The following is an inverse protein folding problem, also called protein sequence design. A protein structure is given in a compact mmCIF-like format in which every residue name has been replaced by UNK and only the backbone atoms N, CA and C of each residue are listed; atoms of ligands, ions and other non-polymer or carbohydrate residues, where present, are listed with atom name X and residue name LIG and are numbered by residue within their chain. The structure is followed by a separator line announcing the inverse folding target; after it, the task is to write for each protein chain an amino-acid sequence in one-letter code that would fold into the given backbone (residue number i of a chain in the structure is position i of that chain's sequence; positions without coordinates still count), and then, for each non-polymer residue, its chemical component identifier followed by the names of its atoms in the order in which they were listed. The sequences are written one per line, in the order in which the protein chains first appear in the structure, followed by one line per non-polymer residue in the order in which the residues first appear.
data_IF_339860563036
#
_entry.id   IF_339860563036
#
_cell.length_a   1.000
_cell.length_b   1.000
_cell.length_c   1.000
_cell.angle_alpha   90.00
_cell.angle_beta   90.00
_cell.angle_gamma   90.00
#
_symmetry.space_group_name_H-M   'P 1'
#
loop_
_entity.id
_entity.type
_entity.pdbx_description
1 polymer ?
#
# COMPACT_ATOMS: atom_id res chain seq x y z
N UNK A 1 4.97 33.40 -18.96
CA UNK A 1 4.93 32.81 -17.83
C UNK A 1 4.00 32.38 -16.53
N UNK A 2 3.34 31.81 -17.54
CA UNK A 2 1.55 30.97 -16.58
C UNK A 2 1.75 29.60 -16.46
N UNK A 3 2.39 28.30 -16.84
CA UNK A 3 2.22 27.05 -17.50
C UNK A 3 2.72 26.41 -16.08
N UNK A 4 4.11 26.84 -15.29
CA UNK A 4 4.19 26.72 -14.11
C UNK A 4 3.53 26.56 -13.29
N UNK A 5 2.80 27.53 -13.00
CA UNK A 5 1.84 27.41 -11.61
C UNK A 5 0.65 26.86 -11.92
N UNK A 6 -0.23 26.03 -13.36
CA UNK A 6 -1.19 25.63 -13.26
C UNK A 6 -0.95 24.03 -12.78
N UNK A 7 0.68 23.65 -13.27
CA UNK A 7 1.06 22.30 -12.84
C UNK A 7 1.43 22.41 -11.05
N UNK A 8 1.81 23.04 -10.75
CA UNK A 8 1.85 23.51 -9.21
C UNK A 8 0.44 23.01 -8.76
N UNK A 9 -0.74 23.71 -9.07
CA UNK A 9 -2.08 23.57 -8.51
C UNK A 9 -2.48 22.49 -8.36
N UNK A 10 -2.31 21.66 -9.50
CA UNK A 10 -2.80 20.26 -9.93
C UNK A 10 -2.15 19.19 -8.97
N UNK A 11 -0.86 19.24 -8.60
CA UNK A 11 -0.17 18.30 -8.13
C UNK A 11 -0.67 18.57 -6.44
N UNK A 12 -0.73 19.42 -6.03
CA UNK A 12 -1.24 20.17 -4.86
C UNK A 12 -2.68 19.29 -4.41
N UNK A 13 -3.43 19.92 -5.36
CA UNK A 13 -4.98 18.98 -5.01
C UNK A 13 -4.81 17.63 -5.03
N UNK A 14 -4.18 17.11 -5.93
CA UNK A 14 -3.97 15.20 -5.81
C UNK A 14 -3.28 14.53 -4.55
N UNK A 15 -2.37 15.80 -3.89
CA UNK A 15 -1.67 15.82 -2.51
C UNK A 15 -3.09 15.74 -1.41
N UNK A 16 -3.82 17.08 -1.65
CA UNK A 16 -4.73 17.08 -0.78
C UNK A 16 -6.00 16.74 -0.63
N UNK A 17 -6.35 15.95 -1.62
CA UNK A 17 -7.50 14.61 -1.46
C UNK A 17 -7.10 13.33 -0.88
N UNK A 18 -5.71 13.05 -0.35
CA UNK A 18 -5.43 12.08 0.17
C UNK A 18 -5.61 12.14 1.92
N UNK A 19 -5.65 13.55 2.50
CA UNK A 19 -5.16 14.18 3.13
C UNK A 19 -6.77 14.22 4.52
N UNK A 20 -7.82 13.64 3.58
CA UNK A 20 -9.04 13.84 4.79
C UNK A 20 -9.74 12.02 4.96
N UNK A 21 -9.62 11.42 4.32
CA UNK A 21 -10.58 10.20 4.34
C UNK A 21 -9.93 9.44 5.99
N UNK A 22 -9.30 9.75 6.99
CA UNK A 22 -9.07 9.01 8.47
C UNK A 22 -9.71 9.38 9.46
N UNK A 23 -10.40 10.28 9.22
CA UNK A 23 -10.98 10.67 10.51
C UNK A 23 -12.64 10.32 11.09
N UNK A 24 -13.17 9.97 9.79
CA UNK A 24 -14.64 9.68 10.34
C UNK A 24 -15.09 7.97 10.29
N UNK A 25 -13.99 7.23 10.90
CA UNK A 25 -14.12 5.77 11.68
C UNK A 25 -14.14 5.38 12.93
N UNK A 26 -13.69 6.29 13.99
CA UNK A 26 -13.42 6.25 15.11
C UNK A 26 -14.13 6.34 16.49
N UNK A 27 -15.10 6.81 15.97
CA UNK A 27 -15.91 7.63 17.03
C UNK A 27 -17.64 6.53 17.10
N UNK A 28 -17.51 5.33 15.43
CA UNK A 28 -18.40 4.37 16.03
C UNK A 28 -18.40 3.12 17.00
N UNK A 29 -17.29 2.87 16.95
CA UNK A 29 -16.19 1.72 17.92
C UNK A 29 -16.55 1.58 19.54
N UNK A 30 -17.00 2.87 20.06
CA UNK A 30 -16.58 2.96 21.63
C UNK A 30 -17.69 1.65 22.14
N UNK A 31 -18.44 1.68 21.67
CA UNK A 31 -19.42 -0.06 22.31
C UNK A 31 -19.72 -0.91 22.27
N UNK A 32 -18.98 -1.47 21.88
CA UNK A 32 -18.73 -2.91 21.91
C UNK A 32 -17.33 -3.17 20.54
N UNK A 33 -16.43 -4.00 21.19
CA UNK A 33 -15.51 -4.40 20.68
C UNK A 33 -15.49 -4.75 19.50
N UNK A 34 -15.72 -3.53 18.19
CA UNK A 34 -16.03 -4.04 16.69
C UNK A 34 -14.79 -5.22 16.05
N UNK A 35 -14.91 -6.60 15.72
CA UNK A 35 -13.83 -7.55 15.78
C UNK A 35 -13.55 -6.74 14.31
N UNK A 36 -14.02 -6.13 13.40
CA UNK A 36 -13.38 -5.65 12.07
C UNK A 36 -12.38 -4.83 12.46
N UNK A 37 -12.62 -4.13 13.32
CA UNK A 37 -11.52 -2.98 13.48
C UNK A 37 -10.72 -3.46 14.26
N UNK A 38 -10.34 -4.33 15.20
CA UNK A 38 -9.72 -5.01 16.10
C UNK A 38 -8.64 -5.79 15.01
N UNK A 39 -9.11 -6.34 13.81
CA UNK A 39 -8.81 -7.19 12.80
C UNK A 39 -7.78 -6.29 12.12
N UNK A 40 -8.21 -5.05 11.75
CA UNK A 40 -7.78 -4.04 11.13
C UNK A 40 -6.16 -3.35 12.02
N UNK A 41 -6.55 -3.43 13.13
CA UNK A 41 -5.78 -2.51 13.38
C UNK A 41 -4.71 -3.45 14.61
N UNK A 42 -4.89 -4.96 14.57
CA UNK A 42 -4.12 -5.63 14.24
C UNK A 42 -3.14 -6.10 12.91
N UNK A 43 -3.50 -5.97 11.70
CA UNK A 43 -3.08 -6.23 10.71
C UNK A 43 -2.03 -4.75 10.20
N UNK A 44 -2.19 -3.61 10.88
CA UNK A 44 -1.35 -2.43 11.15
C UNK A 44 -0.20 -2.70 11.59
N UNK A 45 0.14 -3.03 12.59
CA UNK A 45 0.83 -3.54 14.08
C UNK A 45 1.75 -4.99 13.27
N UNK A 46 1.38 -5.84 12.52
CA UNK A 46 1.47 -7.32 12.67
C UNK A 46 2.00 -7.62 11.48
N UNK A 47 1.14 -6.85 9.77
CA UNK A 47 0.91 -7.50 9.21
C UNK A 47 2.68 -7.52 8.12
N UNK A 48 3.75 -8.38 7.56
CA UNK A 48 4.82 -8.44 7.08
C UNK A 48 4.70 -8.90 6.04
N UNK A 49 4.07 -9.64 5.50
CA UNK A 49 3.48 -10.24 4.48
C UNK A 49 3.91 -9.79 2.53
N UNK A 50 4.05 -8.28 3.35
CA UNK A 50 4.43 -8.15 1.99
C UNK A 50 5.84 -7.94 1.43
N UNK A 51 6.68 -8.05 2.32
CA UNK A 51 8.12 -7.68 2.34
C UNK A 51 8.44 -8.98 0.63
N UNK A 52 7.77 -9.92 0.50
CA UNK A 52 8.41 -10.61 -0.55
C UNK A 52 8.04 -9.73 -2.02
N UNK A 53 6.47 -9.36 -2.12
CA UNK A 53 5.99 -8.83 -3.04
C UNK A 53 6.79 -7.54 -3.70
N UNK A 54 7.04 -7.10 -2.91
CA UNK A 54 8.13 -5.55 -2.26
C UNK A 54 9.28 -5.44 -3.44
N UNK A 55 10.26 -6.91 -2.44
CA UNK A 55 11.39 -6.90 -3.05
C UNK A 55 11.27 -7.16 -4.76
N UNK A 56 10.58 -8.17 -5.11
CA UNK A 56 10.13 -8.35 -6.51
C UNK A 56 9.77 -7.73 -7.30
N UNK A 57 9.01 -6.69 -7.06
CA UNK A 57 8.80 -5.54 -7.92
C UNK A 57 9.88 -4.45 -8.11
N UNK A 58 10.49 -4.16 -6.60
CA UNK A 58 11.63 -3.01 -6.72
C UNK A 58 12.71 -3.97 -7.98
N UNK A 59 13.04 -4.75 -8.21
CA UNK A 59 13.98 -5.45 -9.06
C UNK A 59 13.68 -5.64 -10.45
N UNK A 60 12.28 -6.24 -10.84
CA UNK A 60 11.78 -5.96 -11.97
C UNK A 60 11.68 -4.44 -12.63
N UNK A 61 11.64 -3.36 -11.70
CA UNK A 61 10.94 -2.48 -11.95
C UNK A 61 12.36 -1.62 -12.36
N UNK A 62 13.45 -2.30 -11.67
CA UNK A 62 14.80 -0.79 -12.09
C UNK A 62 15.33 -1.79 -13.28
N UNK A 63 14.98 -3.26 -13.77
CA UNK A 63 15.12 -3.81 -15.22
C UNK A 63 14.45 -2.83 -16.40
N UNK A 64 13.14 -2.77 -16.08
CA UNK A 64 12.53 -1.94 -16.73
C UNK A 64 11.37 -1.41 -16.00
N UNK A 65 10.80 0.34 -15.99
CA UNK A 65 9.76 0.36 -15.50
C UNK A 65 8.56 0.26 -15.71
N UNK A 66 8.82 0.47 -16.98
CA UNK A 66 6.82 -0.63 -17.50
C UNK A 66 7.02 -1.37 -17.43
N UNK A 67 7.85 -2.39 -17.37
CA UNK A 67 7.67 -4.49 -16.95
C UNK A 67 7.24 -4.15 -15.33
N UNK A 68 7.61 -3.15 -14.61
CA UNK A 68 7.75 -3.33 -13.39
C UNK A 68 6.49 -3.03 -12.70
N UNK A 69 5.35 -2.05 -14.08
CA UNK A 69 3.80 -2.19 -13.64
C UNK A 69 3.22 -2.91 -13.77
N UNK A 70 3.17 -4.10 -14.71
CA UNK A 70 3.07 -5.48 -14.53
C UNK A 70 2.68 -5.93 -13.34
N UNK A 71 3.43 -6.30 -12.41
CA UNK A 71 3.94 -6.71 -10.58
C UNK A 71 3.01 -6.15 -9.86
N UNK A 72 3.05 -4.33 -10.24
CA UNK A 72 2.54 -3.75 -9.28
C UNK A 72 0.72 -3.74 -9.57
N UNK A 73 0.80 -3.98 -9.99
CA UNK A 73 -0.81 -3.70 -10.80
C UNK A 73 -1.61 -5.13 -10.37
N UNK A 74 -0.78 -6.42 -11.06
CA UNK A 74 -1.42 -7.93 -10.46
C UNK A 74 -1.22 -8.12 -8.91
N UNK A 75 -0.17 -7.31 -8.02
CA UNK A 75 -0.01 -7.48 -6.90
C UNK A 75 -1.03 -6.67 -5.77
N UNK A 76 -1.52 -5.90 -6.62
CA UNK A 76 -2.69 -4.62 -5.63
C UNK A 76 -4.27 -5.96 -6.32
N UNK A 77 -4.50 -6.56 -7.23
CA UNK A 77 -5.48 -6.93 -7.30
C UNK A 77 -5.84 -8.23 -6.60
N UNK A 78 -4.93 -8.57 -6.08
CA UNK A 78 -4.76 -10.12 -5.42
C UNK A 78 -4.83 -9.80 -4.03
N UNK A 79 -5.79 -10.15 -3.10
CA UNK A 79 -5.72 -10.07 -1.59
C UNK A 79 -4.19 -10.93 -1.25
N UNK A 80 -3.76 -10.79 -0.30
CA UNK A 80 -2.43 -11.44 0.77
C UNK A 80 -2.84 -12.97 0.71
N UNK A 81 -2.29 -13.77 0.63
CA UNK A 81 -2.38 -15.48 0.62
C UNK A 81 -2.71 -15.96 2.10
N UNK A 82 -3.61 -16.77 2.73
CA UNK A 82 -3.58 -16.64 4.05
C UNK A 82 -2.65 -17.32 4.62
N UNK A 83 -1.53 -18.27 3.96
CA UNK A 83 -0.09 -18.18 4.59
C UNK A 83 0.59 -17.11 5.13
N UNK A 84 0.13 -15.65 3.99
CA UNK A 84 1.03 -14.58 3.99
C UNK A 84 0.60 -13.66 5.25
N UNK A 85 -0.85 -14.10 5.74
CA UNK A 85 -1.27 -13.27 6.34
C UNK A 85 -0.70 -12.86 7.92
N UNK A 86 -0.19 -14.16 8.65
CA UNK A 86 0.48 -14.11 9.77
C UNK A 86 -0.54 -13.61 10.91
N UNK A 87 -1.27 -14.17 10.91
CA UNK A 87 -2.38 -13.60 12.04
C UNK A 87 -1.59 -13.48 13.25
N UNK A 88 -1.51 -12.48 14.42
CA UNK A 88 -1.07 -12.42 15.81
C UNK A 88 -1.68 -13.50 16.86
N UNK A 89 -3.15 -13.69 16.35
CA UNK A 89 -3.68 -14.26 17.53
C UNK A 89 -4.45 -15.51 16.37
N UNK A 90 -4.35 -16.97 16.41
CA UNK A 90 -4.74 -17.91 15.38
C UNK A 90 -6.57 -18.38 15.90
N UNK A 91 -6.94 -17.73 17.38
CA UNK A 91 -8.23 -18.13 17.68
C UNK A 91 -9.12 -17.19 17.26
N UNK A 92 -8.35 -15.53 17.07
CA UNK A 92 -9.54 -14.28 16.50
C UNK A 92 -9.52 -14.39 15.29
N UNK A 93 -8.38 -15.39 14.42
CA UNK A 93 -8.85 -15.44 13.02
C UNK A 93 -10.15 -16.56 12.30
N UNK A 94 -10.33 -17.50 13.70
CA UNK A 94 -11.59 -18.10 13.60
C UNK A 94 -12.93 -16.94 13.35
N UNK A 95 -12.82 -15.97 13.94
CA UNK A 95 -14.01 -14.78 13.72
C UNK A 95 -14.00 -14.01 12.64
N UNK A 96 -14.99 -13.82 11.98
CA UNK A 96 -15.53 -13.71 10.62
C UNK A 96 -14.85 -11.94 10.10
N UNK A 97 -15.44 -11.35 11.20
CA UNK A 97 -15.70 -10.16 11.33
C UNK A 97 -13.79 -9.43 11.57
N UNK A 98 -13.46 -10.18 12.38
CA UNK A 98 -11.97 -9.86 12.68
C UNK A 98 -11.16 -10.42 11.37
N UNK A 99 -11.60 -11.28 10.80
CA UNK A 99 -10.78 -12.08 9.45
C UNK A 99 -10.98 -11.03 8.39
N UNK A 100 -11.74 -10.97 8.03
CA UNK A 100 -12.03 -9.62 7.21
C UNK A 100 -11.57 -8.35 7.50
N UNK A 101 -11.78 -7.87 8.62
CA UNK A 101 -10.91 -6.50 8.79
C UNK A 101 -8.85 -6.57 8.96
N UNK A 102 -8.86 -7.68 8.95
CA UNK A 102 -7.69 -7.86 8.88
C UNK A 102 -7.01 -7.98 7.59
N UNK A 103 -7.69 -9.00 6.58
CA UNK A 103 -7.76 -9.03 5.53
C UNK A 103 -7.59 -7.50 4.72
N UNK A 104 -8.51 -6.80 4.88
CA UNK A 104 -8.45 -5.54 4.27
C UNK A 104 -7.36 -4.94 4.61
N UNK A 105 -7.46 -4.27 5.81
CA UNK A 105 -5.84 -3.70 6.47
C UNK A 105 -4.29 -4.15 5.45
N UNK A 106 -4.56 -5.43 5.70
CA UNK A 106 -3.74 -6.49 5.23
C UNK A 106 -3.54 -6.19 3.23
N UNK A 107 -4.04 -5.82 2.63
CA UNK A 107 -4.51 -5.24 1.40
C UNK A 107 -3.65 -4.13 1.03
N UNK A 108 -4.33 -3.38 2.01
CA UNK A 108 -4.25 -1.78 1.91
C UNK A 108 -2.43 -1.74 1.98
N UNK A 109 -2.24 -2.45 3.06
CA UNK A 109 -0.57 -2.10 3.31
C UNK A 109 0.39 -2.72 1.94
N UNK A 110 -0.04 -4.03 1.76
CA UNK A 110 0.14 -4.47 0.76
C UNK A 110 0.51 -3.76 -0.42
N UNK A 111 -0.70 -2.95 -0.94
CA UNK A 111 -0.32 -1.84 -2.56
C UNK A 111 0.42 -1.01 -1.97
N UNK A 112 0.12 -0.53 -1.24
CA UNK A 112 1.09 0.60 -0.31
C UNK A 112 2.67 0.64 -0.49
N UNK A 113 3.21 -0.54 -0.22
CA UNK A 113 4.33 -0.80 -0.28
C UNK A 113 4.71 -0.77 -1.65
N UNK A 114 4.25 -1.91 -2.52
CA UNK A 114 4.04 -2.60 -3.73
C UNK A 114 4.58 -1.56 -4.79
N UNK A 115 3.77 -0.55 -4.58
CA UNK A 115 3.42 0.91 -5.19
C UNK A 115 4.51 2.07 -4.85
N UNK A 116 5.10 1.79 -3.67
CA UNK A 116 6.32 2.66 -3.08
C UNK A 116 7.49 2.12 -3.88
N UNK A 117 7.74 0.85 -4.22
CA UNK A 117 9.01 0.06 -4.57
C UNK A 117 8.83 0.55 -6.17
N UNK A 118 7.54 0.63 -6.82
CA UNK A 118 7.65 0.34 -7.97
C UNK A 118 7.95 2.43 -8.42
N UNK A 119 7.68 2.78 -7.51
CA UNK A 119 7.76 4.27 -7.89
C UNK A 119 9.44 4.82 -7.65
N UNK A 120 10.09 3.88 -6.36
CA UNK A 120 11.36 4.15 -5.92
C UNK A 120 12.33 3.49 -6.98
N UNK A 121 12.10 2.40 -7.77
CA UNK A 121 12.47 1.80 -8.86
C UNK A 121 12.81 2.89 -9.98
N UNK A 122 11.50 3.27 -10.46
CA UNK A 122 11.39 4.38 -11.57
C UNK A 122 12.34 5.64 -11.11
N UNK A 123 12.06 6.02 -9.92
CA UNK A 123 13.22 6.97 -10.16
C UNK A 123 14.51 7.01 -9.93
N UNK A 124 14.92 6.07 -9.25
CA UNK A 124 16.54 5.34 -9.65
C UNK A 124 17.07 5.27 -10.78
N UNK A 125 15.98 5.09 -11.81
CA UNK A 125 16.74 4.35 -13.38
C UNK A 125 16.21 5.95 -13.81
N UNK A 126 15.44 6.96 -13.76
CA UNK A 126 15.47 8.12 -14.16
C UNK A 126 16.59 8.98 -14.10
N UNK A 127 17.65 9.03 -12.65
CA UNK A 127 18.52 9.37 -11.69
C UNK A 127 19.72 9.19 -13.10
N UNK A 128 19.38 7.67 -12.79
CA UNK A 128 20.79 6.70 -13.49
C UNK A 128 20.74 7.36 -15.16
N UNK A 129 19.85 7.55 -15.42
CA UNK A 129 19.75 8.12 -16.79
C UNK A 129 20.13 9.35 -17.18
N UNK A 130 19.68 10.38 -16.28
CA UNK A 130 20.47 11.81 -16.11
C UNK A 130 21.68 12.05 -16.44
N UNK A 131 22.22 11.14 -15.07
CA UNK A 131 23.71 11.46 -14.37
C UNK A 131 24.34 10.37 -16.12
N UNK A 132 24.00 9.60 -16.60
CA UNK A 132 25.00 8.79 -17.69
C UNK A 132 24.68 9.70 -19.10
N UNK A 133 23.77 10.44 -19.19
CA UNK A 133 23.68 11.28 -20.21
C UNK A 133 24.46 13.01 -19.88
N UNK A 134 25.63 12.81 -19.20
CA UNK A 134 26.16 13.82 -19.31
C UNK A 134 27.90 13.49 -19.12
#
# INVERSE_FOLDING_TARGET
MKIKSTIFLLLFSTVFAFGQFEYVDTLSVFRGENMYVKGMLDAEKNYKGYRKSELGTFGVSLLSPLIGLIPAVACTFNPPKEKNLNYPEPKLAKNIEYRMGYIDKASKIKRKKVWGSWLGALATSVAFAIVSSR
#
